data_IF_377977598817
#
_entry.id   IF_377977598817
#
_cell.length_a   1.000
_cell.length_b   1.000
_cell.length_c   1.000
_cell.angle_alpha   90.00
_cell.angle_beta   90.00
_cell.angle_gamma   90.00
#
_symmetry.space_group_name_H-M   'P 1'
#
loop_
_entity.id
_entity.type
_entity.pdbx_description
1 polymer ?
#
# COMPACT_ATOMS: atom_id res chain seq x y z
N UNK A 1 -3.94 -12.34 15.16
CA UNK A 1 -3.50 -11.43 14.38
C UNK A 1 -4.41 -11.72 12.45
N UNK A 2 -4.64 -10.68 12.04
CA UNK A 2 -5.45 -10.50 10.92
C UNK A 2 -4.55 -11.47 9.74
N UNK A 3 -5.01 -12.41 8.72
CA UNK A 3 -3.91 -13.07 7.74
C UNK A 3 -3.43 -12.34 6.98
N UNK A 4 -4.04 -11.26 6.53
CA UNK A 4 -3.81 -10.26 6.12
C UNK A 4 -2.24 -9.42 6.13
N UNK A 5 -2.65 -9.40 7.41
CA UNK A 5 -1.13 -8.28 8.05
C UNK A 5 -0.01 -9.25 7.73
N UNK A 6 -0.33 -10.61 7.95
CA UNK A 6 1.19 -11.81 8.00
C UNK A 6 1.52 -11.88 6.21
N UNK A 7 0.75 -11.25 5.38
CA UNK A 7 1.02 -12.23 4.19
C UNK A 7 1.93 -11.80 3.31
N UNK A 8 2.63 -10.16 3.52
CA UNK A 8 3.91 -9.74 3.21
C UNK A 8 4.79 -9.20 3.72
N UNK A 9 5.89 -9.37 3.63
CA UNK A 9 6.78 -9.17 4.74
C UNK A 9 8.58 -8.44 3.85
N UNK A 10 8.57 -7.29 4.08
CA UNK A 10 9.65 -6.57 3.35
C UNK A 10 11.01 -7.67 4.12
N UNK A 11 11.64 -7.68 3.01
CA UNK A 11 13.46 -8.07 3.75
C UNK A 11 14.46 -6.92 3.36
N UNK A 12 15.06 -6.85 4.14
CA UNK A 12 16.17 -5.17 3.97
C UNK A 12 17.67 -6.11 3.96
N UNK A 13 18.51 -5.69 3.76
CA UNK A 13 19.87 -5.44 3.84
C UNK A 13 20.48 -4.13 4.11
N UNK A 14 20.74 -3.94 5.54
CA UNK A 14 20.96 -2.38 5.67
C UNK A 14 20.54 -1.68 5.39
N UNK A 15 19.15 -1.64 5.98
CA UNK A 15 18.23 -1.25 5.84
C UNK A 15 17.73 -0.90 4.07
N UNK A 16 18.24 -1.82 3.22
CA UNK A 16 17.96 -1.43 1.70
C UNK A 16 16.81 -2.83 1.27
N UNK A 17 16.02 -2.08 0.98
CA UNK A 17 15.10 -3.54 0.48
C UNK A 17 15.68 -4.30 -0.60
N UNK A 18 15.57 -5.62 -0.59
CA UNK A 18 16.16 -6.47 -1.29
C UNK A 18 15.19 -7.50 -1.83
N UNK A 19 14.17 -7.61 -0.94
CA UNK A 19 13.33 -8.87 -1.32
C UNK A 19 11.79 -8.16 -0.70
N UNK A 20 10.61 -8.94 -1.50
CA UNK A 20 9.48 -9.43 0.01
C UNK A 20 9.21 -10.90 -0.12
N UNK A 21 8.67 -11.39 0.68
CA UNK A 21 8.06 -12.30 1.15
C UNK A 21 7.02 -12.94 2.18
N UNK A 22 6.47 -13.70 0.81
CA UNK A 22 4.91 -14.01 1.30
C UNK A 22 4.68 -15.66 1.47
N UNK A 23 3.73 -15.20 1.82
CA UNK A 23 2.73 -16.83 1.89
C UNK A 23 2.99 -17.39 1.06
N UNK A 24 2.30 -16.61 -0.15
CA UNK A 24 3.04 -17.61 -1.69
C UNK A 24 4.48 -18.27 -1.71
N UNK A 25 5.30 -17.34 -1.59
CA UNK A 25 6.97 -17.86 -1.49
C UNK A 25 7.41 -18.91 -0.84
N UNK A 26 6.19 -19.12 0.08
CA UNK A 26 6.84 -20.13 1.56
C UNK A 26 6.24 -21.15 1.23
N UNK A 27 5.26 -21.40 0.13
CA UNK A 27 4.61 -22.89 -0.49
C UNK A 27 5.40 -23.28 -1.53
N UNK A 28 5.68 -21.97 -2.60
CA UNK A 28 6.59 -22.57 -3.78
C UNK A 28 8.22 -23.36 -3.38
N UNK A 29 8.35 -22.10 -2.19
CA UNK A 29 9.96 -22.97 -1.59
C UNK A 29 9.63 -24.37 -1.39
N UNK A 30 8.66 -24.90 -0.49
CA UNK A 30 7.94 -26.11 0.30
C UNK A 30 7.99 -26.90 -1.65
N UNK A 31 7.93 -26.88 -2.18
CA UNK A 31 8.02 -27.66 -3.68
C UNK A 31 9.30 -27.85 -4.05
N UNK A 32 9.90 -26.33 -4.60
CA UNK A 32 11.28 -26.49 -4.72
C UNK A 32 12.45 -26.87 -4.19
N UNK A 33 11.93 -26.98 -3.01
CA UNK A 33 13.26 -27.64 -1.46
C UNK A 33 14.21 -26.35 -1.23
N UNK A 34 13.81 -25.06 -1.38
CA UNK A 34 14.49 -24.15 -0.97
C UNK A 34 14.14 -23.73 0.26
N UNK A 35 15.19 -23.44 1.10
CA UNK A 35 15.64 -23.16 2.39
C UNK A 35 15.55 -22.35 2.93
N UNK A 36 15.97 -20.99 2.30
CA UNK A 36 16.25 -19.62 3.14
C UNK A 36 14.99 -18.62 2.78
N UNK A 37 15.48 -18.06 3.62
CA UNK A 37 14.33 -16.54 3.06
C UNK A 37 14.83 -16.00 1.56
N UNK A 38 16.28 -15.72 1.19
CA UNK A 38 17.02 -15.41 0.65
C UNK A 38 16.83 -15.85 -1.03
N UNK A 39 16.12 -17.58 -0.67
CA UNK A 39 16.31 -18.06 -2.51
C UNK A 39 15.07 -18.47 -2.23
N UNK A 40 13.88 -18.15 -1.56
CA UNK A 40 12.55 -17.86 -1.70
C UNK A 40 11.82 -16.55 -2.27
N UNK A 41 12.08 -15.68 -1.37
CA UNK A 41 11.70 -13.99 -1.50
C UNK A 41 11.33 -13.77 -2.73
N UNK A 42 10.73 -12.97 -3.13
CA UNK A 42 10.59 -12.18 -4.68
C UNK A 42 11.82 -10.96 -4.43
N UNK A 43 12.14 -10.94 -5.65
CA UNK A 43 13.35 -9.72 -5.99
C UNK A 43 12.72 -9.02 -7.11
N UNK A 44 11.73 -9.13 -8.04
CA UNK A 44 11.50 -8.39 -9.16
C UNK A 44 10.04 -7.59 -8.21
N UNK A 45 10.43 -6.02 -7.58
CA UNK A 45 9.45 -5.75 -6.74
C UNK A 45 9.43 -4.55 -7.54
N UNK A 46 7.85 -4.42 -6.93
CA UNK A 46 7.44 -2.87 -6.79
C UNK A 46 7.30 -1.74 -6.27
N UNK A 47 7.64 -0.74 -6.06
CA UNK A 47 7.42 -0.18 -4.81
C UNK A 47 6.95 1.31 -5.00
N UNK A 48 6.71 2.20 -4.22
CA UNK A 48 6.18 3.17 -4.11
C UNK A 48 6.90 3.96 -3.61
N UNK A 49 6.97 5.40 -3.89
CA UNK A 49 8.27 6.76 -3.46
C UNK A 49 7.16 7.44 -2.62
N UNK A 50 7.89 8.37 -1.50
CA UNK A 50 6.92 9.21 -0.89
C UNK A 50 6.10 10.16 -0.96
N UNK A 51 6.53 11.12 -2.32
CA UNK A 51 6.04 11.94 -3.05
C UNK A 51 5.06 11.53 -4.06
N UNK A 52 4.82 10.08 -4.23
CA UNK A 52 3.97 9.69 -5.35
C UNK A 52 2.07 9.99 -4.61
N UNK A 53 1.20 9.98 -5.16
CA UNK A 53 0.19 10.07 -4.61
C UNK A 53 -0.56 9.05 -4.46
N UNK A 54 -1.53 8.65 -3.41
CA UNK A 54 -2.35 7.38 -2.96
C UNK A 54 -3.00 7.17 -4.20
N UNK A 55 -3.34 7.61 -5.31
CA UNK A 55 -3.82 7.16 -6.38
C UNK A 55 -2.96 6.35 -7.58
N UNK A 56 -2.02 7.11 -7.52
CA UNK A 56 -1.00 5.90 -7.94
C UNK A 56 -0.06 4.81 -7.71
N UNK A 57 -0.56 4.76 -6.18
CA UNK A 57 0.40 3.89 -5.59
C UNK A 57 -0.87 2.87 -5.42
N UNK A 58 -2.41 3.10 -5.79
CA UNK A 58 -3.36 2.12 -5.65
C UNK A 58 -3.11 1.60 -6.80
N UNK A 59 -3.54 2.31 -7.98
CA UNK A 59 -3.44 1.97 -9.49
C UNK A 59 -2.14 0.70 -9.66
N UNK A 60 -1.14 0.99 -8.93
CA UNK A 60 0.32 0.15 -9.00
C UNK A 60 -0.34 -0.64 -8.52
N UNK A 61 -0.89 -0.92 -7.24
CA UNK A 61 -0.91 -2.31 -6.30
C UNK A 61 -2.32 -3.31 -7.00
N UNK A 62 -2.97 -2.47 -7.57
CA UNK A 62 -4.01 -3.05 -8.76
C UNK A 62 -3.43 -3.78 -9.69
N UNK A 63 -3.01 -2.96 -10.48
CA UNK A 63 -1.95 -3.50 -11.66
C UNK A 63 -0.95 -4.55 -11.32
N UNK A 64 -0.51 -5.16 -10.15
CA UNK A 64 0.44 -5.78 -9.82
C UNK A 64 0.23 -6.76 -9.11
N UNK A 65 -1.36 -6.83 -8.32
CA UNK A 65 -2.30 -7.77 -7.76
C UNK A 65 -1.56 -7.95 -6.73
N UNK A 66 -1.24 -7.14 -6.00
CA UNK A 66 -0.16 -7.20 -4.67
C UNK A 66 -0.93 -6.16 -3.71
N UNK A 67 -1.34 -6.47 -2.47
CA UNK A 67 -1.77 -5.81 -1.40
C UNK A 67 -1.20 -5.01 -0.29
N UNK A 68 0.37 -4.95 -1.06
CA UNK A 68 1.31 -4.16 0.13
C UNK A 68 2.17 -4.14 -0.56
N UNK A 69 2.88 -2.56 -0.85
CA UNK A 69 3.87 -1.79 -1.72
C UNK A 69 5.31 -1.10 -0.35
N UNK A 70 6.06 -1.80 -0.72
CA UNK A 70 6.61 -0.94 0.03
C UNK A 70 7.12 0.67 -0.04
N UNK A 71 7.21 0.99 0.75
CA UNK A 71 7.82 2.83 0.29
C UNK A 71 9.19 2.92 0.26
N UNK A 72 10.50 3.54 -0.38
CA UNK A 72 11.82 3.70 -0.70
C UNK A 72 11.62 4.92 -0.89
N UNK A 73 13.25 4.96 -0.25
CA UNK A 73 13.77 6.51 -1.09
C UNK A 73 14.16 6.48 -2.61
N UNK A 74 13.79 7.30 -3.11
CA UNK A 74 14.08 7.50 -4.88
C UNK A 74 15.72 7.74 -4.32
N UNK A 75 15.89 6.82 -5.57
CA UNK A 75 17.45 6.13 -5.81
C UNK A 75 18.05 5.32 -6.12
N UNK A 76 19.31 5.08 -6.15
CA UNK A 76 20.09 3.66 -6.09
C UNK A 76 19.75 2.63 -4.91
N UNK A 77 19.86 2.92 -3.95
CA UNK A 77 20.01 2.25 -2.86
C UNK A 77 18.36 1.59 -2.39
N UNK A 78 17.91 2.33 -2.49
CA UNK A 78 16.40 1.30 -2.46
C UNK A 78 16.40 1.23 -0.84
N UNK A 79 16.22 2.96 -0.06
CA UNK A 79 16.38 2.27 1.68
C UNK A 79 14.83 2.37 1.96
N UNK A 80 14.14 1.12 2.46
CA UNK A 80 13.08 1.21 2.96
C UNK A 80 12.68 2.08 4.27
N UNK A 81 11.76 2.91 3.59
CA UNK A 81 10.83 3.91 4.69
C UNK A 81 9.63 3.45 5.23
N UNK A 82 8.87 3.02 4.71
CA UNK A 82 8.15 2.23 4.82
C UNK A 82 6.84 0.97 4.23
N UNK A 83 5.93 0.70 4.89
CA UNK A 83 5.05 0.04 3.91
C UNK A 83 3.64 0.61 3.17
N UNK A 84 2.55 0.45 2.69
CA UNK A 84 1.89 0.84 2.30
C UNK A 84 0.65 -0.71 2.44
N UNK A 85 -0.42 -0.56 3.23
CA UNK A 85 -1.27 -1.68 2.48
C UNK A 85 -2.46 -0.89 1.56
N UNK A 86 -3.51 -1.92 0.76
CA UNK A 86 -4.53 -1.71 0.29
C UNK A 86 -5.51 -0.82 1.47
N UNK A 87 -5.51 -1.74 2.46
CA UNK A 87 -6.50 -1.09 3.51
C UNK A 87 -6.14 0.22 3.99
N UNK A 88 -4.86 0.36 4.28
CA UNK A 88 -5.04 1.87 4.39
C UNK A 88 -4.95 2.89 3.60
N UNK A 89 -4.84 2.83 2.60
CA UNK A 89 -5.70 3.17 1.25
C UNK A 89 -7.11 3.38 1.64
N UNK A 90 -7.68 2.43 1.64
CA UNK A 90 -8.94 2.46 1.37
C UNK A 90 -9.56 2.98 2.47
N UNK A 91 -8.97 3.10 4.11
CA UNK A 91 -9.39 3.69 4.98
C UNK A 91 -8.87 5.77 4.85
N UNK A 92 -8.33 6.12 4.29
CA UNK A 92 -7.63 7.52 3.59
C UNK A 92 -8.91 7.76 3.00
N UNK A 93 -9.22 6.66 1.74
CA UNK A 93 -10.17 7.42 0.99
C UNK A 93 -11.68 7.27 1.57
N UNK A 94 -12.30 6.57 2.32
CA UNK A 94 -13.26 6.84 3.06
C UNK A 94 -13.49 7.96 3.73
N UNK A 95 -12.35 8.42 5.10
CA UNK A 95 -12.33 9.48 5.11
C UNK A 95 -12.55 10.12 4.20
N UNK A 96 -12.03 10.74 3.16
CA UNK A 96 -12.07 11.56 2.28
C UNK A 96 -13.45 12.31 1.65
N UNK A 97 -13.92 10.86 1.20
CA UNK A 97 -15.56 10.61 1.04
C UNK A 97 -16.48 11.08 1.77
N UNK A 98 -16.37 11.11 3.33
CA UNK A 98 -17.50 11.16 4.47
C UNK A 98 -17.18 12.95 4.76
N UNK A 99 -15.70 13.73 3.80
CA UNK A 99 -15.74 14.62 4.32
C UNK A 99 -16.46 15.64 3.24
N UNK A 100 -16.18 14.73 2.17
CA UNK A 100 -16.77 15.47 0.59
C UNK A 100 -18.30 15.74 0.92
N UNK A 101 -18.67 14.14 1.44
CA UNK A 101 -20.33 14.33 1.76
C UNK A 101 -20.58 15.20 3.18
N UNK A 102 -19.91 15.22 3.99
CA UNK A 102 -20.45 16.30 5.14
C UNK A 102 -20.54 17.41 4.31
N UNK A 103 -19.74 18.13 3.66
CA UNK A 103 -19.62 19.15 3.15
C UNK A 103 -20.52 19.54 1.89
N UNK A 104 -21.33 18.57 1.35
CA UNK A 104 -22.25 18.42 0.29
C UNK A 104 -23.35 19.06 1.22
N UNK A 105 -23.73 18.03 2.33
CA UNK A 105 -24.84 18.10 2.95
C UNK A 105 -25.24 19.72 3.66
N UNK A 106 -23.74 20.10 4.34
CA UNK A 106 -23.42 21.54 4.52
C UNK A 106 -24.32 22.65 3.41
N UNK A 107 -23.84 22.41 2.42
CA UNK A 107 -24.04 23.51 1.21
C UNK A 107 -26.05 22.97 0.37
N UNK A 108 -26.38 21.78 0.97
CA UNK A 108 -27.48 21.55 0.27
C UNK A 108 -28.46 22.16 1.43
N UNK A 109 -28.23 22.11 3.06
CA UNK A 109 -28.92 22.71 3.49
C UNK A 109 -29.07 24.07 3.46
N UNK A 110 -27.93 24.74 3.76
CA UNK A 110 -27.90 26.15 3.32
C UNK A 110 -28.76 26.94 2.06
N UNK A 111 -28.62 25.74 0.84
CA UNK A 111 -29.73 26.67 0.07
C UNK A 111 -31.00 26.00 0.15
N UNK A 112 -31.36 25.09 0.85
CA UNK A 112 -32.57 24.79 1.50
C UNK A 112 -33.62 26.10 2.26
N UNK A 113 -32.51 26.15 3.44
CA UNK A 113 -32.92 27.36 4.25
C UNK A 113 -32.97 28.69 3.79
N UNK A 114 -32.47 29.27 2.24
CA UNK A 114 -33.05 30.18 1.58
C UNK A 114 -31.67 31.16 1.82
N UNK A 115 -30.29 30.52 2.37
CA UNK A 115 -28.90 31.13 2.65
C UNK A 115 -28.08 31.05 1.20
N UNK A 116 -27.62 31.61 0.50
CA UNK A 116 -27.15 31.49 -0.36
C UNK A 116 -25.42 31.27 0.07
N UNK A 117 -24.67 30.16 -0.57
CA UNK A 117 -23.48 29.77 0.52
C UNK A 117 -22.03 29.94 -0.73
N UNK A 118 -21.32 31.00 -0.03
CA UNK A 118 -20.55 31.43 -0.90
C UNK A 118 -19.18 30.95 -0.60
#
# INVERSE_FOLDING_TARGET
MSSADARGLAVVDAGRLVGMFTVSDVLRAQHAGLRSVAEAMTTKLQVAYPDESLHAALLRMTSARVSRLPVVEPGKSWHLLGMINVRDIAEALELELAEMAESARTKIAAVESGVAAL
#
